data_IF_241863332441
#
_entry.id   IF_241863332441
#
_cell.length_a   1.000
_cell.length_b   1.000
_cell.length_c   1.000
_cell.angle_alpha   90.00
_cell.angle_beta   90.00
_cell.angle_gamma   90.00
#
_symmetry.space_group_name_H-M   'P 1'
#
loop_
_entity.id
_entity.type
_entity.pdbx_description
1 polymer ?
#
# COMPACT_ATOMS: atom_id res chain seq x y z
N UNK A 1 7.67 -25.98 -3.45
CA UNK A 1 7.11 -24.46 -3.94
C UNK A 1 8.34 -23.56 -3.99
N UNK A 2 8.32 -23.08 -5.18
CA UNK A 2 9.58 -21.83 -5.50
C UNK A 2 8.72 -20.60 -4.74
N UNK A 3 9.54 -19.13 -5.16
CA UNK A 3 9.25 -17.94 -4.89
C UNK A 3 7.94 -17.59 -6.03
N UNK A 4 8.01 -17.46 -7.26
CA UNK A 4 7.55 -17.54 -8.54
C UNK A 4 6.06 -18.49 -8.53
N UNK A 5 6.26 -19.44 -8.15
CA UNK A 5 4.89 -20.04 -8.04
C UNK A 5 3.62 -19.93 -6.48
N UNK A 6 5.06 -19.47 -5.62
CA UNK A 6 3.49 -19.08 -4.61
C UNK A 6 2.85 -17.52 -4.69
N UNK A 7 4.00 -16.94 -5.77
CA UNK A 7 3.52 -15.27 -6.00
C UNK A 7 2.18 -15.71 -7.15
N UNK A 8 2.60 -16.73 -7.77
CA UNK A 8 1.01 -17.26 -8.92
C UNK A 8 -0.02 -17.37 -7.79
N UNK A 9 0.09 -17.90 -7.09
CA UNK A 9 -1.01 -18.53 -6.27
C UNK A 9 -1.68 -17.46 -5.21
N UNK A 10 -0.88 -16.63 -5.15
CA UNK A 10 -0.96 -15.62 -4.31
C UNK A 10 -2.18 -14.78 -5.16
N UNK A 11 -1.56 -14.41 -6.25
CA UNK A 11 -2.24 -13.11 -7.19
C UNK A 11 -3.58 -14.41 -7.62
N UNK A 12 -3.44 -15.34 -7.78
CA UNK A 12 -4.54 -16.18 -8.25
C UNK A 12 -5.61 -16.31 -6.96
N UNK A 13 -5.46 -16.24 -5.64
CA UNK A 13 -6.09 -15.82 -4.68
C UNK A 13 -6.80 -14.09 -4.74
N UNK A 14 -6.04 -13.10 -4.79
CA UNK A 14 -6.00 -11.97 -5.11
C UNK A 14 -7.05 -11.75 -6.36
N UNK A 15 -6.66 -11.81 -7.45
CA UNK A 15 -6.86 -11.23 -8.98
C UNK A 15 -7.30 -12.27 -9.55
N UNK A 16 -7.82 -13.02 -9.55
CA UNK A 16 -8.17 -14.19 -10.27
C UNK A 16 -8.44 -14.21 -11.55
N UNK A 17 -9.04 -12.47 -12.17
CA UNK A 17 -8.70 -12.39 -13.63
C UNK A 17 -8.10 -11.11 -14.00
N UNK A 18 -7.20 -10.81 -13.52
CA UNK A 18 -6.15 -10.03 -13.98
C UNK A 18 -6.93 -8.71 -14.13
N UNK A 19 -7.51 -8.39 -13.06
CA UNK A 19 -8.18 -6.74 -13.14
C UNK A 19 -6.98 -5.63 -12.67
N UNK A 20 -6.34 -6.03 -12.39
CA UNK A 20 -5.36 -5.07 -11.77
C UNK A 20 -4.75 -4.20 -12.95
N UNK A 21 -4.38 -4.72 -14.00
CA UNK A 21 -3.17 -4.30 -14.67
C UNK A 21 -3.97 -3.24 -15.59
N UNK A 22 -5.47 -3.41 -15.40
CA UNK A 22 -6.28 -2.35 -16.56
C UNK A 22 -7.23 -1.92 -14.91
N UNK A 23 -6.96 -1.16 -13.70
CA UNK A 23 -7.37 -1.09 -12.47
C UNK A 23 -8.13 0.28 -12.97
N UNK A 24 -8.87 0.84 -12.70
CA UNK A 24 -10.16 1.99 -12.64
C UNK A 24 -10.92 1.97 -11.63
N UNK A 25 -11.13 2.66 -10.19
CA UNK A 25 -11.26 2.00 -9.22
C UNK A 25 -11.04 3.28 -8.20
N UNK A 26 -12.50 3.51 -7.57
CA UNK A 26 -12.12 3.96 -6.10
C UNK A 26 -11.98 3.26 -4.36
N UNK A 27 -11.23 3.75 -3.95
CA UNK A 27 -11.24 3.67 -2.77
C UNK A 27 -11.28 4.13 -1.60
N UNK A 28 -11.76 4.10 -0.66
CA UNK A 28 -11.73 4.95 0.66
C UNK A 28 -11.86 3.82 1.97
N UNK A 29 -10.13 4.84 2.33
CA UNK A 29 -10.00 4.57 3.59
C UNK A 29 -9.64 5.64 4.65
N UNK A 30 -9.98 4.95 6.41
CA UNK A 30 -9.94 5.64 7.21
C UNK A 30 -8.56 4.77 8.04
N UNK A 31 -7.60 6.12 8.07
CA UNK A 31 -6.50 5.90 8.85
C UNK A 31 -6.61 6.75 9.97
N UNK A 32 -6.55 5.63 11.23
CA UNK A 32 -6.45 5.94 12.55
C UNK A 32 -5.12 5.77 13.18
N UNK A 33 -5.00 6.55 14.09
CA UNK A 33 -3.50 6.41 14.86
C UNK A 33 -3.58 6.98 16.21
N UNK A 34 -2.95 6.20 17.69
CA UNK A 34 -3.09 7.06 18.38
C UNK A 34 -3.19 8.02 19.20
N UNK A 35 -2.06 8.95 18.38
CA UNK A 35 -2.27 10.57 19.04
C UNK A 35 -3.13 11.60 17.96
N UNK A 36 -3.41 10.93 17.17
CA UNK A 36 -4.34 12.30 15.93
C UNK A 36 -5.55 11.82 15.38
N UNK A 37 -6.35 12.93 15.11
CA UNK A 37 -7.51 12.64 14.81
C UNK A 37 -7.69 11.99 13.47
N UNK A 38 -8.97 10.78 13.03
CA UNK A 38 -8.77 9.72 12.07
C UNK A 38 -8.86 10.67 10.63
N UNK A 39 -8.09 10.02 9.64
CA UNK A 39 -7.98 11.27 8.27
C UNK A 39 -8.75 9.77 7.52
N UNK A 40 -9.77 10.82 6.72
CA UNK A 40 -10.72 10.08 5.66
C UNK A 40 -10.48 10.19 4.16
N UNK A 41 -9.89 9.16 3.68
CA UNK A 41 -8.95 9.88 2.10
C UNK A 41 -10.24 8.69 1.35
N UNK A 42 -10.47 9.70 0.28
CA UNK A 42 -10.76 9.22 -1.32
C UNK A 42 -10.01 8.82 -2.10
N UNK A 43 -9.56 7.74 -2.58
CA UNK A 43 -8.53 7.22 -3.64
C UNK A 43 -9.07 7.18 -5.09
N UNK A 44 -9.10 7.68 -5.49
CA UNK A 44 -9.12 7.49 -7.13
C UNK A 44 -7.57 6.98 -7.94
N UNK A 45 -7.91 6.07 -8.59
CA UNK A 45 -6.78 5.22 -9.17
C UNK A 45 -7.10 4.60 -11.03
N UNK A 46 -6.56 5.09 -12.23
CA UNK A 46 -7.18 4.88 -13.44
C UNK A 46 -5.67 4.70 -13.61
N UNK A 47 -5.22 3.30 -13.77
CA UNK A 47 -3.77 2.98 -14.41
C UNK A 47 -3.88 2.97 -15.81
N UNK A 48 -4.75 2.70 -16.89
CA UNK A 48 -4.67 2.99 -18.35
C UNK A 48 -4.30 4.32 -18.54
N UNK A 49 -4.53 5.02 -17.76
CA UNK A 49 -4.81 6.60 -17.87
C UNK A 49 -3.87 7.26 -17.54
N UNK A 50 -3.07 6.17 -16.86
CA UNK A 50 -1.73 7.13 -15.80
C UNK A 50 -2.44 8.66 -14.82
N UNK A 51 -3.94 7.85 -14.33
CA UNK A 51 -4.07 9.16 -13.54
C UNK A 51 -4.20 8.66 -11.66
N UNK A 52 -4.06 9.60 -11.18
CA UNK A 52 -3.98 9.22 -9.55
C UNK A 52 -5.04 10.35 -8.53
N UNK A 53 -5.93 10.22 -7.67
CA UNK A 53 -6.24 11.68 -6.89
C UNK A 53 -6.15 10.60 -5.73
N UNK A 54 -5.96 11.56 -5.21
CA UNK A 54 -6.14 11.83 -2.96
C UNK A 54 -6.47 12.71 -2.82
N UNK A 55 -8.28 12.58 -2.19
CA UNK A 55 -8.71 13.88 -1.16
C UNK A 55 -8.54 13.29 -0.07
N UNK A 56 -8.26 13.62 1.04
CA UNK A 56 -7.63 13.50 2.35
C UNK A 56 -8.68 14.74 3.46
N UNK A 57 -8.81 14.32 4.39
CA UNK A 57 -10.05 15.02 4.96
C UNK A 57 -9.28 14.59 6.74
N UNK A 58 -9.46 15.27 7.48
CA UNK A 58 -8.62 15.40 8.68
C UNK A 58 -9.03 16.60 9.57
N UNK A 59 -10.13 16.71 10.56
CA UNK A 59 -10.84 17.43 10.97
C UNK A 59 -11.57 18.45 9.95
N UNK A 60 -11.49 19.64 10.12
CA UNK A 60 -12.06 20.47 8.75
C UNK A 60 -11.37 20.84 7.82
N UNK A 61 -9.62 20.42 7.95
CA UNK A 61 -8.76 20.45 6.72
C UNK A 61 -9.04 19.51 5.67
N UNK A 62 -9.18 20.00 4.29
CA UNK A 62 -9.51 19.11 2.84
C UNK A 62 -8.40 19.37 2.30
N UNK A 63 -7.46 18.52 1.99
CA UNK A 63 -6.12 18.40 1.11
C UNK A 63 -6.65 17.43 -0.17
N UNK A 64 -6.37 17.53 -1.40
CA UNK A 64 -6.54 17.12 -3.09
C UNK A 64 -5.22 17.38 -3.29
N UNK A 65 -4.42 15.98 -3.97
CA UNK A 65 -3.39 15.46 -4.64
C UNK A 65 -4.06 15.02 -5.83
N UNK A 66 -4.11 15.72 -7.02
CA UNK A 66 -3.83 14.92 -8.68
C UNK A 66 -2.88 15.02 -9.59
N UNK A 67 -2.68 13.73 -9.99
CA UNK A 67 -1.40 13.14 -10.83
C UNK A 67 -2.27 13.00 -12.03
N UNK A 68 -1.74 13.58 -13.43
CA UNK A 68 -2.53 12.58 -14.29
C UNK A 68 -1.31 12.99 -15.60
N UNK A 69 -0.35 11.54 -15.61
CA UNK A 69 0.41 11.62 -16.16
C UNK A 69 1.87 12.63 -16.02
N UNK A 70 2.21 13.40 -16.18
CA UNK A 70 3.32 13.82 -15.93
C UNK A 70 2.91 15.44 -15.23
N UNK A 71 1.82 15.61 -15.32
CA UNK A 71 1.04 16.73 -14.35
C UNK A 71 0.63 16.55 -13.10
N UNK A 72 0.79 17.28 -11.86
CA UNK A 72 0.74 17.39 -10.74
C UNK A 72 -0.23 18.81 -10.48
N UNK A 73 -1.17 18.57 -9.45
CA UNK A 73 -1.66 19.55 -8.90
C UNK A 73 -2.40 19.31 -7.52
N UNK A 74 -2.51 20.41 -7.17
CA UNK A 74 -3.56 20.19 -5.58
C UNK A 74 -3.88 21.78 -4.96
N UNK A 75 -4.73 21.21 -3.91
CA UNK A 75 -5.46 22.37 -3.41
C UNK A 75 -5.55 21.83 -1.92
N UNK A 76 -6.41 22.63 -1.15
CA UNK A 76 -6.40 22.88 0.12
C UNK A 76 -7.59 23.63 0.71
N UNK A 77 -8.70 22.82 1.19
CA UNK A 77 -9.95 23.58 1.50
C UNK A 77 -10.74 23.92 -0.26
N UNK A 78 -10.84 23.51 -0.96
CA UNK A 78 -11.05 24.13 -2.23
C UNK A 78 -10.09 25.13 -3.13
N UNK A 79 -9.38 25.54 -2.51
CA UNK A 79 -8.25 26.59 -3.00
C UNK A 79 -7.05 26.00 -3.42
N UNK A 80 -7.24 26.12 -5.47
CA UNK A 80 -6.54 25.45 -6.25
C UNK A 80 -4.75 26.24 -6.28
N UNK A 81 -5.07 27.87 -5.94
CA UNK A 81 -3.02 28.45 -5.65
C UNK A 81 -3.20 29.40 -4.27
N UNK A 82 -2.97 27.85 -3.56
CA UNK A 82 -2.67 28.14 -1.61
C UNK A 82 -1.67 29.18 -1.74
N UNK A 83 -1.27 30.16 -0.27
CA UNK A 83 0.22 30.68 -0.17
C UNK A 83 1.34 29.78 -0.23
N UNK A 84 2.36 30.08 -0.26
CA UNK A 84 3.89 29.39 0.08
C UNK A 84 3.54 28.91 1.12
N UNK A 85 2.88 29.99 2.54
CA UNK A 85 2.85 29.51 3.84
C UNK A 85 1.64 28.12 4.05
N UNK A 86 0.50 28.33 3.54
CA UNK A 86 -0.20 27.16 3.48
C UNK A 86 0.36 25.91 2.84
N UNK A 87 0.96 25.82 1.37
CA UNK A 87 1.53 24.77 0.80
C UNK A 87 3.11 24.35 1.90
N UNK A 88 3.70 25.35 2.69
CA UNK A 88 5.07 24.62 3.37
C UNK A 88 3.74 23.91 4.35
N UNK A 89 3.26 24.49 4.99
CA UNK A 89 2.53 23.88 6.14
C UNK A 89 1.93 22.61 6.10
N UNK A 90 1.26 22.55 5.30
CA UNK A 90 0.33 21.21 4.68
C UNK A 90 1.29 19.96 3.48
N UNK A 91 1.92 20.76 3.37
CA UNK A 91 3.04 19.69 2.55
C UNK A 91 1.83 19.71 0.93
N UNK A 92 1.50 20.71 0.71
CA UNK A 92 1.13 20.84 -1.18
C UNK A 92 2.25 20.93 -2.33
N UNK A 93 2.96 19.60 -1.90
CA UNK A 93 3.79 19.67 -3.71
C UNK A 93 3.93 18.37 -4.30
N UNK A 94 4.55 18.57 -5.32
CA UNK A 94 4.44 16.94 -6.22
C UNK A 94 5.07 16.17 -5.87
N UNK A 95 6.33 16.51 -4.62
CA UNK A 95 6.73 15.47 -4.27
C UNK A 95 5.95 14.32 -3.39
N UNK A 96 4.75 15.02 -2.70
CA UNK A 96 4.17 14.37 -1.84
C UNK A 96 3.14 13.75 -2.46
N UNK A 97 2.09 14.25 -3.31
CA UNK A 97 1.84 14.12 -4.62
C UNK A 97 1.89 12.62 -5.33
N UNK A 98 3.64 12.60 -5.72
CA UNK A 98 3.69 11.16 -6.03
C UNK A 98 4.59 10.22 -4.68
N UNK A 99 4.62 10.54 -3.68
CA UNK A 99 4.72 10.05 -2.46
C UNK A 99 3.52 9.06 -2.20
N UNK A 100 2.24 9.66 -2.60
CA UNK A 100 0.65 9.14 -2.28
C UNK A 100 0.57 8.08 -3.11
N UNK A 101 0.98 8.51 -4.88
CA UNK A 101 0.67 8.09 -5.58
C UNK A 101 1.26 6.40 -5.34
N UNK A 102 2.38 6.38 -5.66
CA UNK A 102 3.21 5.25 -4.97
C UNK A 102 2.95 4.62 -4.32
N UNK A 103 2.65 5.07 -2.90
CA UNK A 103 2.26 4.67 -1.74
C UNK A 103 0.79 3.37 -1.76
N UNK A 104 -0.18 4.35 -2.29
CA UNK A 104 -1.65 3.65 -2.22
C UNK A 104 -1.73 2.29 -3.83
N UNK A 105 -1.18 3.10 -4.92
CA UNK A 105 -0.64 1.88 -5.70
C UNK A 105 -0.16 0.70 -5.18
N UNK A 106 1.31 0.90 -4.82
CA UNK A 106 1.80 -0.25 -4.38
C UNK A 106 0.85 -1.22 -3.60
N UNK A 107 0.82 -1.15 -2.28
CA UNK A 107 -0.16 -0.88 -1.35
C UNK A 107 -1.42 -1.75 -1.66
N UNK A 108 -2.48 -1.19 -2.21
CA UNK A 108 -3.51 -2.11 -2.54
C UNK A 108 -3.57 -2.63 -3.87
N UNK A 109 -2.24 -2.21 -4.91
CA UNK A 109 -2.00 -3.72 -5.57
C UNK A 109 -1.02 -4.64 -5.21
N UNK A 110 -0.83 -4.54 -4.14
CA UNK A 110 -0.31 -6.03 -3.49
C UNK A 110 -1.04 -7.34 -3.96
N UNK A 111 -0.44 -8.15 -3.72
CA UNK A 111 0.53 -8.87 -4.44
C UNK A 111 0.79 -8.37 -6.18
N UNK A 112 -0.19 -8.68 -6.76
CA UNK A 112 -0.24 -8.45 -8.12
C UNK A 112 1.41 -7.36 -8.69
N UNK A 113 1.55 -6.49 -7.74
CA UNK A 113 2.76 -5.21 -7.79
C UNK A 113 4.06 -6.23 -7.95
N UNK A 114 3.96 -7.24 -7.45
CA UNK A 114 5.14 -8.22 -7.24
C UNK A 114 5.97 -8.39 -8.82
N UNK A 115 5.17 -8.49 -9.30
CA UNK A 115 5.28 -8.54 -10.73
C UNK A 115 5.54 -6.81 -11.39
N UNK A 116 5.47 -6.27 -11.06
CA UNK A 116 6.31 -4.90 -11.63
C UNK A 116 7.59 -5.01 -11.93
N UNK A 117 8.29 -4.40 -13.06
CA UNK A 117 9.99 -4.06 -13.61
C UNK A 117 10.81 -3.96 -12.46
N UNK A 118 11.53 -4.60 -12.08
CA UNK A 118 12.41 -4.03 -10.92
C UNK A 118 12.45 -4.49 -10.08
N UNK A 119 11.34 -5.56 -9.85
CA UNK A 119 10.81 -6.28 -8.87
C UNK A 119 11.66 -7.75 -8.58
N UNK A 120 12.87 -8.44 -7.71
CA UNK A 120 13.27 -9.39 -7.83
C UNK A 120 12.74 -10.55 -7.20
N UNK A 121 11.97 -11.22 -7.36
CA UNK A 121 11.51 -12.69 -6.34
C UNK A 121 12.97 -13.68 -5.56
N UNK A 122 12.76 -13.54 -5.02
CA UNK A 122 13.42 -14.81 -4.23
C UNK A 122 12.93 -16.27 -4.35
N UNK A 123 14.32 -17.29 -5.29
CA UNK A 123 13.44 -18.07 -5.44
C UNK A 123 12.89 -18.97 -4.46
N UNK A 124 13.56 -18.93 -2.70
CA UNK A 124 13.46 -19.90 -1.62
C UNK A 124 12.19 -19.56 -1.52
N UNK A 125 11.19 -19.86 -0.61
CA UNK A 125 9.92 -20.01 0.07
C UNK A 125 10.16 -20.30 1.34
N UNK A 126 10.05 -19.86 2.67
CA UNK A 126 10.29 -20.29 3.91
C UNK A 126 9.13 -20.40 4.43
N UNK A 127 9.24 -21.15 5.48
CA UNK A 127 7.91 -21.53 6.28
C UNK A 127 8.08 -20.67 8.02
N UNK A 128 7.61 -20.24 8.09
CA UNK A 128 8.09 -19.49 9.59
C UNK A 128 6.62 -19.23 10.22
N UNK A 129 6.89 -19.54 11.69
CA UNK A 129 5.86 -19.02 12.72
C UNK A 129 5.67 -17.28 12.89
N UNK A 130 4.90 -16.70 13.25
CA UNK A 130 4.95 -15.12 12.81
C UNK A 130 3.45 -15.16 14.14
N UNK A 131 3.60 -14.31 14.97
CA UNK A 131 2.59 -14.32 15.65
C UNK A 131 1.55 -15.02 16.24
N UNK A 132 2.18 -16.54 16.03
CA UNK A 132 1.46 -17.34 16.81
C UNK A 132 0.95 -18.26 15.14
N UNK A 133 1.17 -17.92 14.45
CA UNK A 133 0.45 -18.36 13.20
C UNK A 133 1.52 -18.76 12.10
N UNK A 134 1.48 -20.19 11.71
CA UNK A 134 2.34 -20.12 10.24
C UNK A 134 2.04 -19.93 8.97
N UNK A 135 3.42 -19.55 7.89
CA UNK A 135 3.13 -19.08 6.79
C UNK A 135 3.92 -19.45 6.13
N UNK A 136 3.70 -19.29 4.43
CA UNK A 136 4.85 -19.51 3.30
C UNK A 136 5.52 -17.94 3.39
N UNK A 137 6.37 -17.53 3.63
CA UNK A 137 7.08 -16.88 3.34
C UNK A 137 7.92 -16.52 1.71
N UNK A 138 7.70 -15.45 1.52
CA UNK A 138 8.30 -14.89 0.39
C UNK A 138 9.31 -13.51 0.32
N UNK A 139 10.43 -13.90 0.01
CA UNK A 139 11.07 -12.59 0.01
C UNK A 139 11.31 -11.56 -0.98
N UNK A 140 11.27 -10.71 -1.03
CA UNK A 140 11.28 -9.67 -2.15
C UNK A 140 12.48 -8.23 -2.28
N UNK A 141 13.32 -8.40 -3.42
CA UNK A 141 13.96 -7.35 -2.90
C UNK A 141 14.17 -6.18 -4.69
N UNK A 142 14.58 -5.15 -4.71
CA UNK A 142 14.64 -4.04 -5.98
C UNK A 142 15.30 -3.85 -6.49
N UNK A 143 15.57 -3.29 -7.71
CA UNK A 143 17.20 -3.00 -8.00
C UNK A 143 17.08 -1.54 -7.70
N UNK A 144 18.04 -1.12 -7.30
CA UNK A 144 18.21 -0.05 -6.51
C UNK A 144 17.98 1.13 -6.80
N UNK A 145 17.66 1.29 -8.02
CA UNK A 145 16.92 2.46 -8.43
C UNK A 145 14.96 2.29 -8.28
N UNK A 146 14.90 1.35 -7.93
CA UNK A 146 13.13 1.17 -7.40
C UNK A 146 13.14 1.15 -6.05
N UNK A 147 13.76 0.37 -5.23
CA UNK A 147 13.75 0.11 -3.65
C UNK A 147 14.99 -0.23 -3.25
N UNK A 148 15.31 0.12 -2.49
CA UNK A 148 16.49 -0.43 -1.16
C UNK A 148 15.66 -1.23 -0.06
N UNK A 149 14.65 -1.15 0.53
CA UNK A 149 14.13 -2.07 1.46
C UNK A 149 14.05 -3.26 0.42
N UNK A 150 14.34 -4.38 1.86
CA UNK A 150 14.43 -5.69 1.48
C UNK A 150 12.78 -5.98 2.22
N UNK A 151 11.89 -6.44 1.55
CA UNK A 151 10.35 -7.24 1.87
C UNK A 151 10.32 -8.62 1.94
N UNK A 152 9.40 -9.01 3.11
CA UNK A 152 8.94 -10.63 2.96
C UNK A 152 7.45 -10.30 3.32
N UNK A 153 6.75 -11.29 2.12
CA UNK A 153 5.46 -11.28 2.10
C UNK A 153 4.84 -12.33 2.86
N UNK A 154 4.24 -12.43 3.67
CA UNK A 154 3.88 -13.89 4.36
C UNK A 154 2.23 -14.14 4.18
N UNK A 155 1.99 -15.45 3.42
CA UNK A 155 0.75 -15.89 2.82
C UNK A 155 0.21 -17.06 3.53
N UNK A 156 -0.75 -17.56 4.02
CA UNK A 156 -2.00 -18.36 4.37
C UNK A 156 -0.94 -19.85 3.47
N UNK A 157 -0.44 -21.07 4.19
CA UNK A 157 -0.60 -22.00 3.86
C UNK A 157 -1.72 -22.92 2.97
N UNK A 158 -2.94 -22.63 3.67
CA UNK A 158 -3.75 -23.36 2.87
C UNK A 158 -4.42 -22.65 1.40
N UNK A 159 -4.57 -21.42 1.79
CA UNK A 159 -5.26 -20.54 0.72
C UNK A 159 -4.67 -19.19 -0.30
N UNK A 160 -3.10 -19.72 0.44
CA UNK A 160 -2.20 -18.39 -0.22
C UNK A 160 -2.62 -16.42 -0.32
N UNK A 161 -3.89 -16.74 0.70
CA UNK A 161 -3.87 -15.34 0.74
C UNK A 161 -2.64 -14.33 1.68
N UNK A 162 -2.58 -13.28 1.24
CA UNK A 162 -1.50 -12.55 1.82
C UNK A 162 -2.31 -11.99 3.02
N UNK A 163 -1.45 -12.53 4.44
CA UNK A 163 -1.60 -11.37 5.39
C UNK A 163 -0.46 -10.73 6.73
N UNK A 164 0.29 -10.98 5.93
CA UNK A 164 1.02 -9.61 6.74
C UNK A 164 2.42 -9.27 5.81
N UNK A 165 2.90 -8.41 5.48
CA UNK A 165 3.78 -7.86 4.99
C UNK A 165 4.85 -6.89 5.80
N UNK A 166 6.33 -7.30 5.14
CA UNK A 166 6.93 -6.46 6.25
C UNK A 166 8.47 -6.21 5.76
N UNK A 167 9.08 -5.00 6.40
CA UNK A 167 10.32 -4.76 5.30
C UNK A 167 11.17 -4.05 6.32
N UNK A 168 12.79 -3.89 6.11
CA UNK A 168 13.71 -3.74 6.67
C UNK A 168 14.98 -2.65 5.69
N UNK A 169 14.66 -1.39 6.48
CA UNK A 169 15.52 -1.06 5.90
C UNK A 169 17.08 -1.26 6.39
N UNK A 170 18.24 -0.49 5.44
CA UNK A 170 19.39 -0.91 5.69
C UNK A 170 20.01 -1.09 7.05
N UNK A 171 19.54 -0.69 7.73
CA UNK A 171 19.63 -0.51 9.58
C UNK A 171 19.05 -2.00 10.13
N UNK A 172 19.38 -3.02 10.80
CA UNK A 172 19.14 -3.74 11.73
C UNK A 172 18.04 -3.01 12.55
N UNK A 173 17.17 -4.09 12.60
CA UNK A 173 15.71 -3.93 13.44
C UNK A 173 14.75 -2.52 12.87
N UNK A 174 15.40 -1.87 11.83
CA UNK A 174 14.31 -1.08 11.15
C UNK A 174 13.07 -1.38 10.08
N UNK A 175 12.36 -0.42 10.33
CA UNK A 175 11.46 -0.79 9.31
C UNK A 175 9.80 -1.10 10.06
N UNK A 176 8.96 -1.61 9.72
CA UNK A 176 7.78 -2.53 10.10
C UNK A 176 7.20 -3.48 9.94
N UNK A 177 6.40 -4.06 10.07
CA UNK A 177 5.71 -5.01 9.66
C UNK A 177 3.80 -4.71 9.76
N UNK A 178 3.01 -5.39 8.66
CA UNK A 178 1.68 -5.04 8.65
C UNK A 178 0.99 -5.66 8.92
N UNK A 179 -0.07 -6.41 9.57
CA UNK A 179 -0.64 -7.15 10.21
C UNK A 179 -2.15 -7.12 8.98
N UNK A 180 -2.34 -7.86 8.64
CA UNK A 180 -3.74 -7.78 7.27
C UNK A 180 -4.79 -8.60 7.97
N UNK A 181 -5.89 -7.82 7.58
CA UNK A 181 -7.22 -8.92 8.21
C UNK A 181 -8.34 -8.39 7.83
N UNK A 182 -8.80 -8.93 7.60
CA UNK A 182 -10.59 -9.32 6.66
C UNK A 182 -10.49 -8.73 4.83
N UNK A 183 -11.57 -8.84 4.72
CA UNK A 183 -10.87 -8.48 3.13
C UNK A 183 -12.60 -7.80 2.59
N UNK A 184 -11.81 -7.36 1.94
CA UNK A 184 -13.11 -5.82 0.41
C UNK A 184 -12.93 -6.53 -0.59
N UNK A 185 -13.81 -6.27 -1.43
CA UNK A 185 -13.94 -6.82 -3.03
C UNK A 185 -14.30 -5.52 -3.88
N UNK A 186 -12.83 -5.29 -4.52
CA UNK A 186 -13.28 -4.19 -5.72
C UNK A 186 -12.59 -4.43 -7.06
N UNK A 187 -13.64 -4.31 -7.77
CA UNK A 187 -12.99 -4.39 -9.37
C UNK A 187 -13.05 -6.37 -9.13
N UNK A 188 -13.59 -7.08 -8.55
CA UNK A 188 -13.72 -8.42 -8.57
C UNK A 188 -12.29 -8.68 -7.72
N UNK A 189 -11.48 -7.75 -7.28
CA UNK A 189 -10.10 -7.89 -6.73
C UNK A 189 -10.19 -8.11 -5.28
N UNK A 190 -9.74 -9.27 -4.57
CA UNK A 190 -9.62 -9.11 -2.57
C UNK A 190 -8.61 -8.62 -2.35
N UNK A 191 -8.80 -7.26 -1.85
CA UNK A 191 -8.00 -6.67 -1.04
C UNK A 191 -8.35 -6.62 0.35
N UNK A 192 -6.95 -6.75 1.17
CA UNK A 192 -6.79 -6.63 2.59
C UNK A 192 -8.15 -5.54 3.20
N UNK A 193 -9.16 -5.64 4.26
CA UNK A 193 -9.66 -4.51 4.53
C UNK A 193 -8.62 -3.70 5.88
N UNK A 194 -8.07 -4.28 6.39
CA UNK A 194 -7.28 -3.57 7.96
C UNK A 194 -5.42 -3.74 7.41
N UNK A 195 -5.57 -2.61 7.57
CA UNK A 195 -3.55 -3.14 7.57
C UNK A 195 -3.27 -2.18 9.12
N UNK A 196 -2.69 -3.09 9.60
CA UNK A 196 -2.27 -2.72 11.11
C UNK A 196 -1.11 -2.32 11.40
N UNK A 197 -0.27 -1.62 11.25
CA UNK A 197 1.30 -1.29 11.37
C UNK A 197 2.07 -1.13 12.65
N UNK A 198 3.12 -2.03 12.31
CA UNK A 198 3.84 -1.82 14.23
C UNK A 198 5.49 -1.66 13.60
N UNK A 199 5.65 -1.08 14.52
CA UNK A 199 7.40 -0.96 14.51
C UNK A 199 8.27 -2.98 14.70
N UNK A 200 9.22 -3.04 13.86
CA UNK A 200 9.76 -4.24 13.61
C UNK A 200 10.73 -4.18 15.02
N UNK A 201 10.75 -3.45 15.84
CA UNK A 201 11.93 -3.21 16.74
C UNK A 201 11.66 -3.37 18.36
N UNK A 202 10.16 -3.12 18.29
CA UNK A 202 9.42 -3.25 19.81
C UNK A 202 8.05 -3.49 19.94
N UNK A 203 7.74 -4.12 18.90
CA UNK A 203 6.24 -4.20 18.29
C UNK A 203 5.10 -2.91 18.71
N UNK A 204 5.99 -1.87 18.50
CA UNK A 204 4.95 -0.37 18.64
C UNK A 204 3.56 -0.35 17.51
N UNK A 205 2.83 -0.36 18.17
CA UNK A 205 1.70 -0.10 17.56
C UNK A 205 1.78 1.63 16.56
N UNK A 206 1.19 1.72 15.55
CA UNK A 206 2.03 2.97 14.76
C UNK A 206 0.12 3.61 14.18
N UNK A 207 -0.89 2.76 13.66
CA UNK A 207 -2.34 3.07 13.04
C UNK A 207 -2.53 1.55 12.42
N UNK A 208 -3.71 2.11 12.05
CA UNK A 208 -4.61 1.08 10.84
C UNK A 208 -5.33 1.66 9.64
N UNK A 209 -5.03 1.59 8.77
CA UNK A 209 -5.95 1.46 7.73
C UNK A 209 -6.95 0.85 7.46
N UNK A 210 -8.01 1.30 7.14
CA UNK A 210 -9.50 0.91 7.17
C UNK A 210 -9.62 0.50 5.65
N UNK A 211 -9.78 -0.11 5.00
CA UNK A 211 -10.50 0.16 3.43
C UNK A 211 -11.70 -0.25 3.48
N UNK A 212 -12.96 0.64 2.93
CA UNK A 212 -13.89 0.23 3.13
C UNK A 212 -14.68 0.20 1.43
N UNK A 213 -15.34 -0.88 0.89
CA UNK A 213 -16.01 -0.52 -0.09
C UNK A 213 -17.31 -0.14 -0.63
N UNK A 214 -17.72 1.01 -1.14
CA UNK A 214 -19.29 1.07 -1.05
C UNK A 214 -20.07 0.40 -1.96
#
# INVERSE_FOLDING_TARGET
>A
ITGNELLEKAIQFHDPKGNWETFKGELFVTMETPKNASRKSTIKINLPEEYFLVKAIRDTIVTEYIIQKDDCSMSINGNINPSEELKNRYNLNCERANMYKNYYTYLYGLPMKLKDDGTIIHPKVERKKFQGKEYLVLKATYNKQVGKDTWYFYFNPKTYAMEVYQFFKEKKDSGEYILLSGLEIINDIKMPKNRAWYYNKNDGYLGTDILISK
#
